data_IF_765482795800
#
_entry.id   IF_765482795800
#
_cell.length_a   1.000
_cell.length_b   1.000
_cell.length_c   1.000
_cell.angle_alpha   90.00
_cell.angle_beta   90.00
_cell.angle_gamma   90.00
#
_symmetry.space_group_name_H-M   'P 1'
#
loop_
_entity.id
_entity.type
_entity.pdbx_description
1 polymer ?
#
# COMPACT_ATOMS: atom_id res chain seq x y z
N UNK A 1 24.24 63.08 49.58
CA UNK A 1 22.79 62.63 49.25
C UNK A 1 22.73 61.00 49.12
N UNK A 2 21.88 60.53 49.66
CA UNK A 2 21.57 59.01 48.71
C UNK A 2 20.23 58.87 50.28
N UNK A 3 19.15 59.09 49.96
CA UNK A 3 18.01 58.34 50.92
C UNK A 3 17.47 57.39 50.11
N UNK A 4 17.39 56.16 50.87
CA UNK A 4 16.81 55.56 50.17
C UNK A 4 15.50 55.07 50.38
N UNK A 5 14.23 55.44 49.66
CA UNK A 5 13.21 55.52 49.57
C UNK A 5 12.58 53.76 49.82
N UNK A 6 12.76 53.62 51.22
CA UNK A 6 12.04 52.72 51.23
C UNK A 6 10.60 52.46 51.23
N UNK A 7 9.69 51.77 50.08
CA UNK A 7 8.58 52.18 50.04
C UNK A 7 7.53 51.18 51.02
N UNK A 8 6.87 51.41 52.41
CA UNK A 8 6.53 50.36 53.39
C UNK A 8 5.54 49.82 53.38
N UNK A 9 4.66 49.88 51.70
CA UNK A 9 3.51 50.06 51.46
C UNK A 9 2.76 48.99 50.46
N UNK A 10 4.41 48.06 50.44
CA UNK A 10 4.28 46.80 49.75
C UNK A 10 4.32 45.50 50.48
N UNK A 11 3.06 45.37 51.11
CA UNK A 11 2.96 44.28 52.40
C UNK A 11 1.86 43.59 51.21
N UNK A 12 2.78 42.57 51.08
CA UNK A 12 1.63 41.11 50.42
C UNK A 12 0.73 40.76 50.92
N UNK A 13 -0.58 41.02 50.75
CA UNK A 13 -1.98 40.65 51.04
C UNK A 13 -2.01 38.75 51.71
N UNK A 14 -1.96 38.41 52.30
CA UNK A 14 -1.56 36.91 52.99
C UNK A 14 -2.72 36.47 53.15
N UNK A 15 -3.90 37.09 52.04
CA UNK A 15 -5.54 36.25 52.32
C UNK A 15 -5.51 35.83 50.43
N UNK A 16 -4.13 35.51 49.67
CA UNK A 16 -4.29 35.17 48.64
C UNK A 16 -5.43 33.61 48.39
N UNK A 17 -6.11 33.66 47.62
CA UNK A 17 -7.15 32.63 48.00
C UNK A 17 -7.18 31.72 49.10
N UNK A 18 -8.59 31.43 49.78
CA UNK A 18 -8.91 30.58 50.87
C UNK A 18 -8.55 29.57 50.13
N UNK A 19 -7.57 28.62 51.21
CA UNK A 19 -7.43 26.91 50.51
C UNK A 19 -8.58 26.58 50.57
N UNK A 20 -9.67 26.97 51.60
CA UNK A 20 -11.09 26.21 51.23
C UNK A 20 -11.86 26.00 49.97
N UNK A 21 -12.16 27.37 49.51
CA UNK A 21 -12.73 27.36 48.16
C UNK A 21 -12.11 26.86 46.91
N UNK A 22 -10.60 26.46 47.43
CA UNK A 22 -9.71 25.88 46.16
C UNK A 22 -9.97 24.16 46.36
N UNK A 23 -10.65 24.12 47.63
CA UNK A 23 -10.85 22.71 47.91
C UNK A 23 -12.40 22.61 47.21
N UNK A 24 -13.18 23.53 47.48
CA UNK A 24 -14.27 23.19 47.01
C UNK A 24 -14.24 23.58 45.64
N UNK A 25 -13.53 24.18 44.77
CA UNK A 25 -13.32 23.95 43.52
C UNK A 25 -13.65 22.43 42.83
N UNK A 26 -11.56 22.01 43.24
CA UNK A 26 -11.37 20.92 43.20
C UNK A 26 -12.69 19.81 42.90
N UNK A 27 -13.38 19.63 44.46
CA UNK A 27 -14.36 18.81 44.87
C UNK A 27 -15.47 19.10 43.40
N UNK A 28 -15.62 20.37 43.33
CA UNK A 28 -17.09 20.72 42.32
C UNK A 28 -16.45 20.12 40.65
N UNK A 29 -15.42 20.17 40.92
CA UNK A 29 -14.75 19.60 39.26
C UNK A 29 -14.49 18.51 39.13
N UNK A 30 -14.29 17.76 40.22
CA UNK A 30 -14.32 15.97 39.67
C UNK A 30 -15.67 15.51 39.91
N UNK A 31 -16.73 16.41 40.86
CA UNK A 31 -17.82 16.07 40.71
C UNK A 31 -18.64 16.44 39.20
N UNK A 32 -18.27 17.25 38.47
CA UNK A 32 -18.76 17.72 37.21
C UNK A 32 -18.39 16.05 35.91
N UNK A 33 -16.79 15.95 36.44
CA UNK A 33 -16.29 15.07 35.82
C UNK A 33 -16.69 13.75 36.74
N UNK A 34 -17.14 13.06 36.79
CA UNK A 34 -17.90 11.89 37.40
C UNK A 34 -19.30 12.04 37.00
N UNK A 35 -20.09 12.90 37.26
CA UNK A 35 -21.31 13.04 36.50
C UNK A 35 -21.42 12.69 34.78
N UNK A 36 -20.41 13.47 34.37
CA UNK A 36 -20.18 13.19 33.09
C UNK A 36 -19.60 11.83 32.67
N UNK A 37 -18.66 11.02 33.28
CA UNK A 37 -17.91 9.53 32.94
C UNK A 37 -19.16 9.01 32.97
N UNK A 38 -20.69 9.13 34.14
CA UNK A 38 -21.36 8.07 33.87
C UNK A 38 -22.66 8.60 33.28
N UNK A 39 -22.65 9.89 32.98
CA UNK A 39 -23.77 9.80 31.41
C UNK A 39 -22.85 9.51 29.99
N UNK A 40 -21.74 9.45 29.57
CA UNK A 40 -20.84 9.06 28.90
C UNK A 40 -21.04 7.35 28.84
N UNK A 41 -20.65 6.67 30.00
CA UNK A 41 -20.75 5.49 30.50
C UNK A 41 -22.67 4.81 30.11
N UNK A 42 -23.30 5.49 30.72
CA UNK A 42 -24.77 5.52 30.33
C UNK A 42 -25.13 5.36 28.63
N UNK A 43 -24.59 6.47 28.10
CA UNK A 43 -24.90 6.71 26.99
C UNK A 43 -24.45 5.29 25.82
N UNK A 44 -23.05 5.48 26.22
CA UNK A 44 -22.28 4.00 25.09
C UNK A 44 -22.88 2.76 25.90
N UNK A 45 -23.35 2.36 27.00
CA UNK A 45 -23.73 1.19 26.97
C UNK A 45 -25.17 0.87 26.81
N UNK A 46 -26.18 1.98 26.24
CA UNK A 46 -27.63 2.14 25.99
C UNK A 46 -27.49 1.77 24.43
N UNK A 47 -26.40 2.79 23.73
CA UNK A 47 -26.25 2.84 22.41
C UNK A 47 -25.44 1.13 21.51
N UNK A 48 -24.52 0.90 22.57
CA UNK A 48 -24.26 -0.50 22.33
C UNK A 48 -25.21 -1.59 22.70
N UNK A 49 -25.93 -1.81 23.87
CA UNK A 49 -27.01 -2.51 23.88
C UNK A 49 -28.45 -1.93 22.59
N UNK A 50 -28.42 -1.05 22.30
CA UNK A 50 -29.26 -1.38 20.75
C UNK A 50 -28.99 -1.44 19.99
N UNK A 51 -27.36 -1.37 19.41
CA UNK A 51 -26.80 -1.38 18.30
C UNK A 51 -26.58 -3.10 18.28
N UNK A 52 -26.63 -4.11 19.54
CA UNK A 52 -26.30 -5.40 19.59
C UNK A 52 -27.05 -5.97 19.26
N UNK A 53 -28.67 -5.43 19.80
CA UNK A 53 -30.03 -6.03 19.51
C UNK A 53 -30.40 -5.71 17.93
N UNK A 54 -29.93 -4.61 17.32
CA UNK A 54 -30.25 -4.26 15.72
C UNK A 54 -29.64 -4.89 15.06
N UNK A 55 -27.83 -5.08 15.09
CA UNK A 55 -26.93 -5.67 14.09
C UNK A 55 -27.33 -6.87 14.05
N UNK A 56 -28.25 -7.07 13.34
CA UNK A 56 -28.32 -8.57 12.26
C UNK A 56 -27.33 -8.76 11.62
N UNK A 57 -26.26 -10.06 11.79
CA UNK A 57 -24.97 -10.14 10.79
C UNK A 57 -24.88 -9.53 9.55
N UNK A 58 -24.18 -8.75 10.07
CA UNK A 58 -23.62 -7.92 8.73
C UNK A 58 -22.59 -8.50 7.17
N UNK A 59 -23.04 -9.76 7.42
CA UNK A 59 -22.83 -10.31 6.25
C UNK A 59 -23.00 -12.18 6.48
N UNK A 60 -24.08 -12.26 5.49
CA UNK A 60 -25.13 -13.35 4.98
C UNK A 60 -24.50 -14.26 4.61
N UNK A 61 -23.18 -13.92 3.66
CA UNK A 61 -22.25 -14.89 3.02
C UNK A 61 -20.70 -15.51 3.62
N UNK A 62 -20.67 -14.68 5.14
CA UNK A 62 -19.41 -14.98 5.91
C UNK A 62 -19.62 -16.26 6.87
N UNK A 63 -19.41 -17.27 6.66
CA UNK A 63 -19.83 -18.57 7.75
C UNK A 63 -18.87 -18.40 9.26
N UNK A 64 -19.52 -17.71 10.05
CA UNK A 64 -18.84 -17.34 11.48
C UNK A 64 -17.88 -17.48 11.91
N UNK A 65 -16.91 -17.09 11.58
CA UNK A 65 -15.11 -16.50 11.62
C UNK A 65 -15.07 -15.35 13.03
N UNK A 66 -15.66 -15.95 14.07
CA UNK A 66 -15.48 -15.35 15.32
C UNK A 66 -13.88 -14.51 15.38
N UNK A 67 -13.09 -14.00 14.14
CA UNK A 67 -11.63 -14.17 14.40
C UNK A 67 -11.67 -12.46 13.97
N UNK A 68 -11.45 -11.54 15.36
CA UNK A 68 -11.23 -10.03 14.76
C UNK A 68 -10.20 -10.14 14.11
N UNK A 69 -10.41 -9.51 12.94
CA UNK A 69 -9.12 -9.36 11.81
C UNK A 69 -8.41 -8.26 12.06
N UNK A 70 -9.11 -7.32 12.94
CA UNK A 70 -8.55 -5.79 13.36
C UNK A 70 -7.05 -6.04 14.18
N UNK A 71 -6.74 -7.25 15.10
CA UNK A 71 -5.83 -7.57 15.67
C UNK A 71 -5.85 -9.23 15.55
N UNK A 72 -5.50 -9.92 14.44
CA UNK A 72 -5.46 -10.96 14.23
C UNK A 72 -3.84 -11.77 15.35
N UNK A 73 -4.27 -12.53 16.26
CA UNK A 73 -3.30 -13.33 16.83
C UNK A 73 -2.44 -13.98 16.37
N UNK A 74 -0.94 -14.31 16.21
CA UNK A 74 -0.29 -14.84 15.68
C UNK A 74 -0.29 -16.26 14.83
N UNK A 75 -1.08 -17.00 15.59
CA UNK A 75 -2.21 -18.18 14.52
C UNK A 75 -3.04 -17.97 13.08
N UNK A 76 -3.39 -16.71 13.31
CA UNK A 76 -4.64 -16.20 12.77
C UNK A 76 -3.41 -15.35 11.04
N UNK A 77 -2.98 -14.54 11.91
CA UNK A 77 -1.80 -14.64 10.33
C UNK A 77 -0.84 -15.38 9.86
N UNK A 78 -0.96 -16.79 10.08
CA UNK A 78 -0.22 -18.01 9.60
C UNK A 78 -1.43 -18.87 8.51
N UNK A 79 -2.61 -18.75 9.35
CA UNK A 79 -3.70 -19.25 8.46
C UNK A 79 -3.71 -18.87 7.32
N UNK A 80 -3.73 -17.16 7.04
CA UNK A 80 -4.43 -16.12 6.30
C UNK A 80 -4.38 -16.88 4.78
N UNK A 81 -5.58 -17.38 4.01
CA UNK A 81 -4.89 -17.86 2.58
C UNK A 81 -3.85 -16.58 1.78
N UNK A 82 -3.11 -17.09 0.81
CA UNK A 82 -2.34 -15.86 0.22
C UNK A 82 -3.32 -15.06 -1.15
N UNK A 83 -3.40 -14.19 -1.11
CA UNK A 83 -1.93 -13.39 -1.06
C UNK A 83 -2.04 -12.80 0.41
N UNK A 84 -0.67 -12.66 1.33
CA UNK A 84 -0.53 -12.05 2.77
C UNK A 84 -0.79 -10.94 2.33
N UNK A 85 -0.24 -9.91 3.30
CA UNK A 85 -0.18 -8.48 3.64
C UNK A 85 1.38 -8.64 3.37
N UNK A 86 1.98 -7.34 2.36
CA UNK A 86 3.28 -7.46 2.49
C UNK A 86 4.10 -6.41 3.30
N UNK A 87 4.85 -6.96 4.50
CA UNK A 87 5.92 -6.27 5.38
C UNK A 87 6.61 -5.55 5.30
N UNK A 88 7.95 -6.08 3.84
CA UNK A 88 9.13 -5.02 3.68
C UNK A 88 9.04 -4.53 2.08
N UNK A 89 8.01 -3.59 1.91
CA UNK A 89 7.67 -2.98 0.73
C UNK A 89 9.07 -2.25 0.14
N UNK A 90 9.67 -1.77 1.62
CA UNK A 90 10.78 -0.69 0.97
C UNK A 90 12.06 -1.70 0.73
N UNK A 91 12.12 -2.98 1.60
CA UNK A 91 13.46 -3.59 1.16
C UNK A 91 13.30 -4.33 -0.59
N UNK A 92 11.76 -5.13 -0.83
CA UNK A 92 11.51 -5.37 -2.06
C UNK A 92 11.65 -4.06 -3.13
N UNK A 93 11.67 -2.84 -2.69
CA UNK A 93 11.69 -1.67 -4.07
C UNK A 93 13.32 -1.60 -3.97
N UNK A 94 13.89 -1.63 -3.12
CA UNK A 94 15.63 -1.44 -3.22
C UNK A 94 16.18 -2.57 -4.14
N UNK A 95 15.87 -3.68 -3.86
CA UNK A 95 16.05 -5.22 -4.67
C UNK A 95 16.14 -4.88 -5.43
N UNK A 96 14.43 -4.70 -6.20
CA UNK A 96 14.50 -4.09 -7.58
C UNK A 96 15.40 -3.58 -8.50
N UNK A 97 15.17 -1.90 -7.39
CA UNK A 97 16.12 -1.19 -8.35
C UNK A 97 17.82 -1.79 -8.74
N UNK A 98 17.81 -2.57 -7.54
CA UNK A 98 20.13 -3.24 -7.23
C UNK A 98 19.86 -3.91 -8.70
N UNK A 99 18.53 -4.87 -9.08
CA UNK A 99 18.15 -5.55 -10.04
C UNK A 99 18.21 -4.34 -10.87
N UNK A 100 17.62 -3.80 -11.37
CA UNK A 100 17.69 -3.04 -12.45
C UNK A 100 18.87 -2.64 -12.88
N UNK A 101 19.36 -1.80 -12.00
CA UNK A 101 20.46 -1.08 -12.44
C UNK A 101 21.97 -2.16 -12.69
N UNK A 102 21.87 -3.33 -12.27
CA UNK A 102 22.62 -3.96 -12.51
C UNK A 102 22.55 -4.55 -14.17
N UNK A 103 20.95 -4.63 -14.63
CA UNK A 103 20.97 -4.99 -15.79
C UNK A 103 21.51 -3.78 -16.79
N UNK A 104 21.36 -2.70 -16.48
CA UNK A 104 21.96 -1.31 -16.87
C UNK A 104 23.21 -1.34 -16.99
N UNK A 105 24.11 -1.59 -16.00
CA UNK A 105 25.49 -1.49 -16.27
C UNK A 105 26.08 -2.76 -17.05
N UNK A 106 25.45 -3.46 -17.16
CA UNK A 106 26.03 -4.85 -17.18
C UNK A 106 26.10 -5.35 -18.96
N UNK A 107 26.63 -6.39 -19.33
CA UNK A 107 26.24 -7.26 -20.94
C UNK A 107 25.63 -8.56 -20.41
N UNK A 108 24.82 -9.06 -21.30
CA UNK A 108 24.23 -10.16 -21.40
C UNK A 108 22.97 -10.93 -22.39
N UNK A 109 22.31 -11.69 -22.23
CA UNK A 109 21.98 -11.91 -23.70
C UNK A 109 20.15 -11.69 -23.39
N UNK A 110 19.03 -11.36 -24.08
CA UNK A 110 18.12 -10.66 -24.32
C UNK A 110 17.20 -11.81 -24.70
N UNK A 111 17.91 -12.73 -25.91
CA UNK A 111 17.70 -13.96 -26.09
C UNK A 111 18.74 -14.75 -26.83
N UNK A 112 19.18 -15.49 -26.41
CA UNK A 112 20.50 -16.29 -27.18
C UNK A 112 20.03 -17.42 -27.88
N UNK A 113 18.74 -17.66 -28.28
CA UNK A 113 18.85 -18.70 -29.34
C UNK A 113 18.57 -17.77 -30.73
N UNK A 114 17.95 -16.42 -30.55
CA UNK A 114 17.98 -15.54 -31.62
C UNK A 114 19.15 -14.43 -32.08
N UNK A 115 20.41 -14.91 -30.65
CA UNK A 115 21.53 -14.09 -30.47
C UNK A 115 21.22 -12.80 -30.53
N UNK A 116 20.37 -12.24 -29.80
CA UNK A 116 19.86 -10.80 -29.65
C UNK A 116 20.59 -10.71 -27.98
N UNK A 117 21.72 -9.61 -27.79
CA UNK A 117 22.47 -9.39 -26.36
C UNK A 117 21.60 -8.07 -26.49
N UNK A 118 21.83 -7.77 -24.41
CA UNK A 118 21.72 -6.15 -24.64
C UNK A 118 23.35 -5.94 -24.06
N UNK A 119 23.49 -4.37 -24.13
CA UNK A 119 24.88 -3.93 -23.88
C UNK A 119 24.51 -3.21 -22.80
N UNK A 120 25.02 -2.23 -22.01
CA UNK A 120 25.24 -1.27 -20.45
C UNK A 120 24.60 0.11 -21.62
N UNK A 121 23.67 0.85 -20.61
CA UNK A 121 23.41 1.61 -21.16
C UNK A 121 24.15 2.89 -21.67
N UNK A 122 25.18 3.04 -20.88
CA UNK A 122 26.57 3.80 -21.53
C UNK A 122 27.01 3.67 -23.03
N UNK A 123 27.29 2.20 -23.38
CA UNK A 123 27.75 1.82 -24.47
C UNK A 123 26.61 1.96 -25.57
N UNK A 124 24.79 1.99 -24.83
CA UNK A 124 24.45 1.68 -26.32
C UNK A 124 23.80 3.38 -26.43
N UNK A 125 24.17 4.43 -25.48
CA UNK A 125 24.12 5.94 -25.63
C UNK A 125 25.21 6.07 -26.79
N UNK A 126 26.36 5.50 -26.66
CA UNK A 126 27.39 5.89 -27.60
C UNK A 126 27.11 5.82 -28.44
N UNK A 127 27.04 4.44 -29.20
CA UNK A 127 26.34 3.70 -30.37
C UNK A 127 25.30 4.46 -31.13
N UNK A 128 24.27 5.23 -30.40
CA UNK A 128 23.35 5.52 -30.99
C UNK A 128 23.49 7.09 -31.31
N UNK A 129 24.21 7.70 -29.93
CA UNK A 129 25.49 9.23 -30.52
C UNK A 129 26.00 8.96 -31.70
N UNK A 130 26.52 7.98 -31.92
CA UNK A 130 27.82 8.15 -32.98
C UNK A 130 26.75 7.74 -34.73
N UNK A 131 25.69 6.86 -34.57
CA UNK A 131 25.11 6.02 -35.95
C UNK A 131 24.00 7.41 -36.35
N UNK A 132 23.42 7.82 -35.40
CA UNK A 132 22.33 8.30 -35.25
C UNK A 132 21.03 7.86 -34.96
N UNK A 133 20.28 8.12 -34.66
CA UNK A 133 18.47 7.32 -34.46
C UNK A 133 18.46 7.35 -36.61
N UNK A 134 17.55 5.26 -36.06
CA UNK A 134 17.24 4.51 -37.51
C UNK A 134 16.16 5.51 -37.62
N UNK A 135 16.30 6.05 -38.66
CA UNK A 135 14.90 6.74 -39.49
C UNK A 135 14.43 5.55 -40.33
N UNK A 136 12.80 5.47 -39.95
CA UNK A 136 12.16 4.40 -40.59
C UNK A 136 12.08 3.95 -42.03
N UNK A 137 12.83 4.91 -42.87
CA UNK A 137 12.88 4.69 -43.83
C UNK A 137 13.27 3.61 -44.53
N UNK A 138 14.56 3.09 -43.95
CA UNK A 138 14.91 2.08 -44.33
C UNK A 138 14.12 0.22 -44.51
N UNK A 139 13.30 0.57 -43.49
CA UNK A 139 12.63 -0.61 -42.93
C UNK A 139 11.54 -1.02 -44.07
N UNK A 140 10.92 -0.66 -44.88
CA UNK A 140 10.08 -0.89 -45.84
C UNK A 140 10.26 -1.63 -46.89
N UNK A 141 11.70 -1.61 -47.36
CA UNK A 141 12.43 -2.12 -48.10
C UNK A 141 12.62 -3.75 -47.76
N UNK A 142 13.49 -3.99 -46.75
CA UNK A 142 14.04 -5.18 -46.30
C UNK A 142 12.65 -6.21 -45.87
N UNK A 143 12.00 -5.39 -45.41
CA UNK A 143 10.07 -6.70 -44.85
C UNK A 143 9.21 -6.67 -46.23
N UNK A 144 9.59 -6.64 -47.51
CA UNK A 144 8.80 -7.04 -48.25
C UNK A 144 9.36 -8.44 -48.86
N UNK A 145 10.40 -8.67 -48.39
CA UNK A 145 11.23 -9.87 -49.09
C UNK A 145 10.72 -11.26 -48.17
N UNK A 146 10.36 -10.99 -47.05
CA UNK A 146 9.59 -12.21 -45.96
C UNK A 146 8.35 -12.06 -45.88
N UNK A 147 7.43 -11.70 -46.76
CA UNK A 147 6.32 -11.84 -46.27
C UNK A 147 5.54 -12.62 -47.49
N UNK A 148 6.39 -13.22 -48.45
CA UNK A 148 5.83 -14.79 -48.87
C UNK A 148 5.51 -15.73 -48.07
N UNK A 149 4.48 -15.70 -47.37
CA UNK A 149 4.07 -16.99 -46.77
C UNK A 149 3.93 -18.07 -47.86
N UNK A 150 3.72 -19.73 -47.13
CA UNK A 150 3.62 -20.45 -47.96
C UNK A 150 2.41 -20.75 -48.42
N UNK A 151 2.07 -20.49 -49.62
CA UNK A 151 0.57 -20.99 -49.70
C UNK A 151 0.14 -21.73 -48.91
N UNK A 152 -1.14 -21.48 -48.59
CA UNK A 152 -2.14 -22.44 -47.71
C UNK A 152 -2.97 -23.88 -48.71
N UNK A 153 -1.61 -24.59 -48.78
CA UNK A 153 -2.24 -25.78 -49.39
C UNK A 153 -2.00 -26.96 -48.50
N UNK A 154 -2.97 -27.30 -47.27
CA UNK A 154 -2.70 -28.22 -46.89
C UNK A 154 -4.13 -28.49 -46.28
N UNK A 155 -5.17 -27.78 -45.95
CA UNK A 155 -6.40 -27.77 -45.28
C UNK A 155 -7.40 -28.67 -46.16
N UNK A 156 -7.60 -28.56 -47.38
CA UNK A 156 -8.87 -29.43 -48.11
C UNK A 156 -8.79 -30.88 -48.41
N UNK A 157 -7.68 -31.67 -48.83
CA UNK A 157 -7.57 -33.02 -48.80
C UNK A 157 -8.18 -34.08 -47.69
N UNK A 158 -8.24 -33.73 -46.47
CA UNK A 158 -8.34 -34.50 -44.67
C UNK A 158 -9.57 -34.71 -44.75
N UNK A 159 -10.49 -33.87 -45.35
CA UNK A 159 -11.61 -34.07 -44.69
C UNK A 159 -12.52 -35.10 -45.76
N UNK A 160 -12.59 -35.26 -46.98
CA UNK A 160 -13.28 -36.03 -48.21
C UNK A 160 -13.16 -37.91 -47.43
N UNK A 161 -11.87 -37.76 -47.31
CA UNK A 161 -11.52 -39.27 -46.60
C UNK A 161 -12.42 -39.96 -45.83
N UNK A 162 -13.23 -38.96 -44.71
CA UNK A 162 -13.36 -39.62 -43.42
C UNK A 162 -14.86 -39.29 -43.78
N UNK A 163 -15.72 -39.45 -44.92
CA UNK A 163 -17.27 -39.40 -45.42
C UNK A 163 -17.39 -40.55 -45.60
N UNK A 164 -16.20 -41.60 -46.81
CA UNK A 164 -16.73 -42.63 -47.17
C UNK A 164 -16.12 -43.87 -46.19
N UNK A 165 -16.05 -44.18 -45.15
CA UNK A 165 -16.15 -44.74 -44.44
C UNK A 165 -17.05 -45.41 -43.40
N UNK A 166 -18.07 -44.49 -43.31
CA UNK A 166 -19.18 -44.84 -42.61
C UNK A 166 -20.08 -45.24 -43.59
N UNK A 167 -20.49 -46.52 -44.48
CA UNK A 167 -21.45 -47.17 -45.08
C UNK A 167 -21.59 -48.51 -44.87
#
# INVERSE_FOLDING_TARGET
MNEKFEHPQVEYERSDLSALAILGFLAGLALVGLVMHIILAGMFSYLDNYTKRRQAATNPLLPTTTVDLRNPGPKVANEFPLPRLETNELGQLDDQRLAEEKVLATYGWVDQNAGIAHIPIERAIELVASRGLPVESANLAGNAKTREAPARAGRARRQEEKRNEIK
#
